data_IF_287484636550
#
_entry.id   IF_287484636550
#
_cell.length_a   1.000
_cell.length_b   1.000
_cell.length_c   1.000
_cell.angle_alpha   90.00
_cell.angle_beta   90.00
_cell.angle_gamma   90.00
#
_symmetry.space_group_name_H-M   'P 1'
#
loop_
_entity.id
_entity.type
_entity.pdbx_description
1 polymer ?
#
# COMPACT_ATOMS: atom_id res chain seq x y z
N UNK A 1 -30.33 -60.28 13.21
CA UNK A 1 -28.99 -59.43 13.28
C UNK A 1 -28.82 -58.70 12.41
N UNK A 2 -28.48 -57.76 13.08
CA UNK A 2 -28.14 -56.55 12.19
C UNK A 2 -26.36 -55.88 12.55
N UNK A 3 -25.99 -55.70 10.99
CA UNK A 3 -24.83 -55.66 11.02
C UNK A 3 -24.92 -53.93 10.87
N UNK A 4 -24.43 -53.35 12.34
CA UNK A 4 -24.01 -51.89 12.27
C UNK A 4 -22.05 -51.80 11.68
N UNK A 5 -22.23 -51.50 10.29
CA UNK A 5 -21.49 -50.84 9.72
C UNK A 5 -20.70 -49.51 10.36
N UNK A 6 -19.56 -49.72 11.04
CA UNK A 6 -19.19 -48.90 11.45
C UNK A 6 -18.58 -48.12 10.59
N UNK A 7 -18.56 -46.67 10.07
CA UNK A 7 -18.15 -45.64 9.59
C UNK A 7 -17.26 -45.38 10.35
N UNK A 8 -15.67 -45.05 9.68
CA UNK A 8 -14.73 -45.14 10.16
C UNK A 8 -14.62 -43.89 10.05
N UNK A 9 -14.90 -42.60 10.85
CA UNK A 9 -14.90 -41.13 10.84
C UNK A 9 -13.20 -40.91 10.70
N UNK A 10 -12.52 -41.00 9.07
CA UNK A 10 -11.20 -40.51 9.21
C UNK A 10 -10.85 -39.35 9.76
N UNK A 11 -9.96 -39.29 10.65
CA UNK A 11 -8.99 -38.33 11.47
C UNK A 11 -7.89 -37.35 10.39
N UNK A 12 -8.33 -36.21 10.61
CA UNK A 12 -7.67 -35.07 9.39
C UNK A 12 -6.48 -35.83 9.93
N UNK A 13 -5.48 -35.49 9.06
CA UNK A 13 -4.04 -36.22 8.88
C UNK A 13 -3.29 -34.62 8.60
N UNK A 14 -2.97 -33.88 9.41
CA UNK A 14 -2.50 -32.73 9.58
C UNK A 14 -0.93 -33.13 8.60
N UNK A 15 -1.12 -32.18 7.30
CA UNK A 15 0.45 -32.34 6.74
C UNK A 15 0.98 -30.98 6.79
N UNK A 16 2.58 -31.53 7.29
CA UNK A 16 3.31 -29.80 7.53
C UNK A 16 3.14 -29.09 6.49
N UNK A 17 3.02 -28.07 6.22
CA UNK A 17 3.25 -27.06 5.43
C UNK A 17 3.96 -25.98 5.54
N UNK A 18 5.15 -25.46 4.36
CA UNK A 18 6.54 -25.10 4.36
C UNK A 18 6.89 -24.17 3.68
N UNK A 19 6.81 -22.54 4.04
CA UNK A 19 6.97 -21.84 2.87
C UNK A 19 7.66 -20.46 3.20
N UNK A 20 8.53 -19.88 2.66
CA UNK A 20 9.02 -18.50 3.04
C UNK A 20 8.38 -17.36 2.48
N UNK A 21 7.60 -16.62 3.68
CA UNK A 21 6.72 -15.09 3.23
C UNK A 21 8.17 -14.21 3.12
N UNK A 22 8.02 -14.03 1.49
CA UNK A 22 9.01 -13.21 0.78
C UNK A 22 7.94 -10.93 0.50
N UNK A 23 8.46 -10.69 1.41
CA UNK A 23 7.66 -9.08 1.52
C UNK A 23 7.65 -8.79 -0.08
N UNK A 24 8.65 -9.20 -1.26
CA UNK A 24 8.08 -8.39 -2.48
C UNK A 24 7.87 -9.33 -3.21
N UNK A 25 6.91 -10.49 -2.90
CA UNK A 25 6.47 -11.22 -3.75
C UNK A 25 5.69 -11.72 -2.99
N UNK A 26 4.16 -11.30 -2.27
CA UNK A 26 3.41 -11.63 -1.23
C UNK A 26 2.75 -12.91 -1.59
N UNK A 27 2.41 -12.82 -3.41
CA UNK A 27 1.66 -13.41 -4.13
C UNK A 27 2.07 -14.69 -4.13
N UNK A 28 3.87 -15.08 -4.48
CA UNK A 28 4.33 -16.00 -4.55
C UNK A 28 4.40 -17.05 -3.33
N UNK A 29 4.12 -16.38 -2.04
CA UNK A 29 3.54 -17.33 -0.63
C UNK A 29 2.18 -17.71 -0.76
N UNK A 30 1.58 -16.92 -0.82
CA UNK A 30 -0.36 -17.17 -1.24
C UNK A 30 -0.35 -18.58 -2.27
N UNK A 31 0.00 -18.16 -3.51
CA UNK A 31 0.15 -19.28 -4.66
C UNK A 31 0.64 -20.26 -3.84
N UNK A 32 1.89 -20.79 -3.35
CA UNK A 32 2.41 -22.09 -2.55
C UNK A 32 1.10 -22.67 -1.55
N UNK A 33 0.75 -21.83 -0.98
CA UNK A 33 -0.46 -21.72 0.16
C UNK A 33 -1.73 -22.51 -0.49
N UNK A 34 -1.83 -22.11 -1.90
CA UNK A 34 -2.88 -22.36 -2.44
C UNK A 34 -2.81 -23.51 -3.36
N UNK A 35 -1.28 -23.95 -3.62
CA UNK A 35 -1.04 -24.42 -4.40
C UNK A 35 -1.32 -26.30 -3.42
N UNK A 36 -0.89 -25.50 -2.42
CA UNK A 36 -0.99 -27.13 -1.41
C UNK A 36 -2.07 -27.30 -0.66
N UNK A 37 -3.17 -26.31 -0.70
CA UNK A 37 -4.60 -26.43 -0.25
C UNK A 37 -5.14 -27.53 -1.54
N UNK A 38 -4.95 -27.31 -2.25
CA UNK A 38 -5.50 -27.77 -4.08
C UNK A 38 -4.94 -29.55 -4.18
N UNK A 39 -3.66 -29.55 -3.37
CA UNK A 39 -2.83 -30.79 -3.51
C UNK A 39 -3.52 -31.96 -2.07
N UNK A 40 -3.63 -31.12 -1.36
CA UNK A 40 -3.77 -31.70 0.27
C UNK A 40 -5.57 -31.80 0.13
N UNK A 41 -6.03 -30.97 -0.75
CA UNK A 41 -7.87 -30.90 -0.09
C UNK A 41 -8.40 -30.80 -1.37
N UNK A 42 -10.11 -30.82 -1.92
CA UNK A 42 -10.51 -30.61 -2.85
C UNK A 42 -11.25 -28.86 -2.62
N UNK A 43 -10.72 -28.02 -1.76
CA UNK A 43 -11.36 -27.09 -1.74
C UNK A 43 -11.71 -26.17 -2.68
N UNK A 44 -10.40 -26.43 -3.15
CA UNK A 44 -10.24 -24.89 -4.48
C UNK A 44 -11.22 -26.12 -5.81
N UNK A 45 -11.56 -27.08 -5.60
CA UNK A 45 -12.65 -27.38 -7.19
C UNK A 45 -14.07 -27.16 -6.43
N UNK A 46 -14.61 -26.49 -5.55
CA UNK A 46 -15.71 -26.11 -4.92
C UNK A 46 -15.99 -24.71 -5.82
N UNK A 47 -17.21 -24.37 -6.42
CA UNK A 47 -17.75 -23.84 -7.04
C UNK A 47 -17.89 -22.32 -5.96
N UNK A 48 -17.81 -22.42 -4.29
CA UNK A 48 -17.93 -21.57 -3.48
C UNK A 48 -16.44 -21.07 -3.24
N UNK A 49 -15.04 -21.74 -4.14
CA UNK A 49 -14.36 -21.60 -3.05
C UNK A 49 -13.70 -20.29 -3.38
N UNK A 50 -13.47 -19.52 -4.71
CA UNK A 50 -13.37 -18.16 -4.87
C UNK A 50 -14.17 -17.45 -4.37
N UNK A 51 -15.03 -17.31 -3.70
CA UNK A 51 -16.32 -16.44 -2.57
C UNK A 51 -15.58 -16.73 -1.25
N UNK A 52 -15.47 -18.12 -0.90
CA UNK A 52 -14.97 -18.05 0.61
C UNK A 52 -13.45 -17.11 0.80
N UNK A 53 -12.56 -17.57 -0.17
CA UNK A 53 -11.46 -16.80 -0.35
C UNK A 53 -11.52 -15.69 -0.58
N UNK A 54 -12.40 -15.06 -1.33
CA UNK A 54 -12.69 -13.75 -1.62
C UNK A 54 -13.24 -12.81 0.02
N UNK A 55 -14.15 -13.73 0.67
CA UNK A 55 -14.55 -13.43 1.87
C UNK A 55 -13.43 -13.59 3.04
N UNK A 56 -12.84 -14.22 3.10
CA UNK A 56 -11.48 -14.41 3.90
C UNK A 56 -10.61 -13.25 3.42
N UNK A 57 -10.41 -12.94 2.53
CA UNK A 57 -9.29 -11.36 2.31
C UNK A 57 -9.87 -10.28 2.55
N UNK A 58 -11.57 -10.25 2.53
CA UNK A 58 -12.11 -9.11 2.92
C UNK A 58 -12.02 -8.74 4.40
N UNK A 59 -12.32 -10.15 5.09
CA UNK A 59 -12.11 -9.70 6.76
C UNK A 59 -10.83 -9.60 6.79
N UNK A 60 -9.73 -10.44 6.50
CA UNK A 60 -8.39 -9.45 6.95
C UNK A 60 -8.76 -8.36 6.48
N UNK A 61 -8.91 -7.66 5.43
CA UNK A 61 -8.74 -5.69 5.13
C UNK A 61 -9.26 -5.25 6.52
N UNK A 62 -10.89 -5.78 6.61
CA UNK A 62 -11.43 -5.04 7.98
C UNK A 62 -10.77 -5.15 9.60
N UNK A 63 -10.27 -6.91 9.69
CA UNK A 63 -8.92 -6.48 10.74
C UNK A 63 -8.10 -6.14 11.07
N UNK A 64 -7.39 -4.82 9.71
CA UNK A 64 -6.45 -4.38 9.77
C UNK A 64 -7.29 -2.75 10.07
N UNK A 65 -7.79 -2.90 9.67
CA UNK A 65 -8.48 -1.15 9.58
C UNK A 65 -9.30 -1.00 11.08
N UNK A 66 -9.32 -2.45 11.73
CA UNK A 66 -10.29 -1.95 13.34
C UNK A 66 -8.74 -2.16 13.92
N UNK A 67 -7.58 -2.66 14.04
CA UNK A 67 -6.59 -2.46 13.94
C UNK A 67 -5.81 -1.13 14.27
N UNK A 68 -6.12 -0.19 13.20
CA UNK A 68 -5.95 1.08 13.15
C UNK A 68 -6.37 2.50 13.45
N UNK A 69 -7.69 1.41 14.18
CA UNK A 69 -8.97 2.61 14.88
C UNK A 69 -8.67 2.67 16.16
N UNK A 70 -7.74 1.39 17.19
CA UNK A 70 -8.31 1.24 18.54
C UNK A 70 -6.53 0.95 19.09
N UNK A 71 -5.42 1.88 18.78
CA UNK A 71 -4.19 0.86 19.27
C UNK A 71 -4.27 0.68 20.75
N UNK A 72 -4.95 0.29 21.53
CA UNK A 72 -4.41 0.25 23.26
C UNK A 72 -4.46 -1.39 23.71
N UNK A 73 -4.93 -2.15 22.42
CA UNK A 73 -4.19 -3.50 22.83
C UNK A 73 -2.96 -3.88 21.82
N UNK A 74 -2.04 -4.38 22.41
CA UNK A 74 -0.55 -4.80 21.83
C UNK A 74 0.65 -5.01 22.99
N UNK A 75 0.14 -5.09 24.06
CA UNK A 75 1.32 -5.63 25.12
C UNK A 75 1.17 -7.19 24.76
N UNK A 76 1.81 -7.92 24.21
CA UNK A 76 3.02 -8.74 24.05
C UNK A 76 3.03 -9.55 23.17
N UNK A 77 4.67 -10.25 22.56
CA UNK A 77 5.66 -11.04 23.56
C UNK A 77 6.63 -10.72 22.43
N UNK A 78 7.69 -10.50 22.69
CA UNK A 78 9.03 -9.90 22.28
C UNK A 78 9.98 -11.49 23.21
N UNK A 79 10.51 -12.31 22.44
CA UNK A 79 11.91 -12.06 21.82
C UNK A 79 12.59 -12.94 20.68
N UNK A 80 13.57 -11.78 20.37
CA UNK A 80 15.14 -12.81 19.60
C UNK A 80 15.03 -13.80 18.65
N UNK A 81 15.99 -13.71 17.55
CA UNK A 81 17.33 -13.15 17.27
C UNK A 81 17.62 -13.68 15.75
N UNK A 82 18.81 -14.12 15.15
CA UNK A 82 20.00 -13.09 15.22
C UNK A 82 20.52 -12.32 14.19
N UNK A 83 21.63 -12.34 13.17
CA UNK A 83 22.45 -11.82 12.04
C UNK A 83 22.71 -12.72 11.02
N UNK A 84 22.79 -11.93 10.07
CA UNK A 84 23.35 -12.27 8.63
C UNK A 84 24.37 -13.02 8.51
N UNK A 85 25.20 -12.86 7.42
CA UNK A 85 24.89 -12.98 5.96
C UNK A 85 25.35 -13.20 4.71
N UNK A 86 25.47 -12.72 3.24
CA UNK A 86 25.93 -12.84 2.12
C UNK A 86 26.06 -14.02 1.43
N UNK A 87 26.44 -13.82 -0.08
CA UNK A 87 26.91 -12.81 -0.80
C UNK A 87 25.70 -12.51 -2.21
N UNK A 88 26.36 -11.86 -3.11
CA UNK A 88 25.31 -11.22 -4.67
C UNK A 88 25.60 -12.71 -5.49
N UNK A 89 24.88 -12.54 -6.42
CA UNK A 89 25.28 -12.64 -7.76
C UNK A 89 24.37 -11.59 -8.68
N UNK A 90 24.64 -11.32 -10.19
CA UNK A 90 23.64 -10.56 -10.86
C UNK A 90 23.70 -10.65 -12.26
N UNK A 91 21.80 -11.03 -12.35
CA UNK A 91 21.38 -10.69 -13.52
C UNK A 91 20.50 -9.42 -13.98
N UNK A 92 20.51 -9.20 -15.04
CA UNK A 92 20.12 -8.36 -15.67
C UNK A 92 18.08 -8.18 -15.60
N UNK A 93 17.81 -6.68 -15.83
CA UNK A 93 15.91 -6.88 -15.85
C UNK A 93 15.88 -7.43 -17.56
N UNK A 94 14.85 -8.11 -17.29
CA UNK A 94 13.92 -7.97 -18.92
C UNK A 94 12.86 -6.79 -18.77
N UNK A 95 12.93 -5.93 -19.94
CA UNK A 95 12.02 -5.00 -20.52
C UNK A 95 10.18 -6.36 -20.85
N UNK A 96 9.24 -5.98 -19.90
CA UNK A 96 8.12 -6.60 -20.42
C UNK A 96 7.31 -6.02 -19.46
N UNK A 97 5.94 -5.12 -19.33
CA UNK A 97 5.08 -5.25 -20.88
C UNK A 97 4.53 -3.76 -20.81
N UNK A 98 4.15 -3.07 -21.64
CA UNK A 98 3.61 -1.57 -21.69
C UNK A 98 1.80 -2.02 -21.90
N UNK A 99 1.34 -2.56 -21.31
CA UNK A 99 0.12 -2.41 -21.36
C UNK A 99 -0.62 -1.18 -20.80
N UNK A 100 -1.23 -0.55 -21.58
CA UNK A 100 -2.18 0.72 -21.41
C UNK A 100 -3.00 0.42 -20.71
N UNK A 101 -3.41 -0.05 -19.61
CA UNK A 101 -4.59 0.01 -18.90
C UNK A 101 -4.65 1.42 -18.77
N UNK A 102 -6.47 1.40 -18.76
CA UNK A 102 -7.14 3.26 -18.16
C UNK A 102 -6.39 3.23 -16.95
N UNK A 103 -6.95 4.68 -17.29
CA UNK A 103 -6.54 5.66 -15.61
C UNK A 103 -7.14 5.21 -14.60
N UNK A 104 -5.65 4.69 -13.38
CA UNK A 104 -5.82 4.07 -12.32
C UNK A 104 -6.79 4.57 -11.48
N UNK A 105 -7.41 3.97 -10.64
CA UNK A 105 -8.69 4.54 -10.07
C UNK A 105 -7.45 4.91 -8.42
N UNK A 106 -7.64 6.50 -7.97
CA UNK A 106 -6.52 6.83 -7.11
C UNK A 106 -6.68 6.09 -5.17
N UNK A 107 -5.94 5.79 -4.69
CA UNK A 107 -6.26 5.91 -3.31
C UNK A 107 -6.88 6.96 -2.43
N UNK A 108 -7.24 6.80 -1.52
CA UNK A 108 -7.52 7.23 -0.56
C UNK A 108 -7.59 9.29 -0.10
N UNK A 109 -6.30 8.82 -0.56
CA UNK A 109 -5.60 10.31 -0.50
C UNK A 109 -5.10 10.68 -1.67
N UNK A 110 -6.23 10.64 -3.00
CA UNK A 110 -6.07 11.06 -4.77
C UNK A 110 -4.44 10.65 -5.07
N UNK A 111 -3.98 9.86 -4.75
CA UNK A 111 -2.76 9.17 -5.00
C UNK A 111 -2.60 7.60 -5.32
N UNK A 112 -1.48 6.99 -5.29
CA UNK A 112 -1.24 5.45 -5.36
C UNK A 112 -0.47 5.10 -4.62
N UNK A 113 -1.04 3.55 -4.53
CA UNK A 113 0.11 2.81 -3.48
C UNK A 113 0.56 2.03 -4.09
N UNK A 114 1.87 1.50 -3.68
CA UNK A 114 2.81 0.69 -4.41
C UNK A 114 3.46 -0.08 -3.56
N UNK A 115 4.41 -1.38 -3.44
CA UNK A 115 4.68 -2.44 -2.57
C UNK A 115 5.90 -1.91 -1.67
N UNK A 116 6.03 -0.35 -2.66
CA UNK A 116 8.14 0.31 -1.68
C UNK A 116 7.39 0.97 -1.13
N UNK A 117 6.70 1.97 -1.66
CA UNK A 117 6.03 3.23 -1.08
C UNK A 117 4.60 3.68 -1.42
N UNK A 118 3.93 4.54 -0.96
CA UNK A 118 2.96 5.20 -0.97
C UNK A 118 3.27 6.97 -1.74
N UNK A 119 2.02 7.13 -2.12
CA UNK A 119 1.75 8.60 -1.78
C UNK A 119 0.52 9.14 -2.19
N UNK A 120 0.34 10.46 -1.35
CA UNK A 120 -1.00 10.94 -1.73
C UNK A 120 -0.85 12.51 -1.94
N UNK A 121 -2.26 13.03 -2.30
CA UNK A 121 -2.01 14.50 -2.47
C UNK A 121 -2.97 15.06 -2.44
N UNK A 122 -3.21 16.69 -1.97
CA UNK A 122 -4.31 17.58 -2.25
C UNK A 122 -3.83 18.91 -3.57
N UNK A 123 -4.40 19.82 -3.32
CA UNK A 123 -4.31 20.84 -4.58
C UNK A 123 -2.54 21.21 -4.61
N UNK A 124 -2.61 21.65 -2.93
CA UNK A 124 -1.58 21.99 -2.27
C UNK A 124 0.09 21.63 -2.54
N UNK A 125 -0.01 20.16 -2.33
CA UNK A 125 0.79 19.47 -1.88
C UNK A 125 0.78 17.83 -2.19
N UNK A 126 2.01 17.07 -2.19
CA UNK A 126 2.13 15.75 -2.24
C UNK A 126 2.77 15.00 -1.43
N UNK A 127 2.28 13.83 -0.43
CA UNK A 127 3.01 13.71 0.26
C UNK A 127 3.61 12.23 0.36
N UNK A 128 4.63 11.55 0.05
CA UNK A 128 5.14 10.29 0.07
C UNK A 128 5.80 9.56 0.88
N UNK A 129 4.95 8.04 1.61
CA UNK A 129 5.09 7.85 2.43
C UNK A 129 6.15 6.23 2.35
N UNK A 130 7.16 6.04 2.44
CA UNK A 130 8.14 4.72 2.60
C UNK A 130 8.32 4.39 3.75
N UNK A 131 8.13 2.91 3.53
CA UNK A 131 7.85 1.97 5.03
C UNK A 131 9.66 1.74 4.50
N UNK A 132 10.15 2.03 5.83
CA UNK A 132 11.60 1.23 6.33
C UNK A 132 11.76 0.11 7.52
N UNK A 133 12.72 -0.06 7.65
CA UNK A 133 12.94 -0.95 8.99
C UNK A 133 13.23 -0.38 10.10
N UNK A 134 12.45 -1.11 11.06
CA UNK A 134 12.44 -0.42 12.41
C UNK A 134 13.77 0.11 13.14
N UNK A 135 13.72 1.16 13.45
CA UNK A 135 15.17 1.79 14.14
C UNK A 135 16.29 2.79 13.23
N UNK A 136 15.84 2.74 11.70
CA UNK A 136 16.14 3.84 11.14
C UNK A 136 16.30 5.04 11.77
N UNK A 137 17.28 5.39 11.69
CA UNK A 137 17.91 6.92 11.97
C UNK A 137 18.15 8.02 10.80
N UNK A 138 17.41 9.45 11.21
CA UNK A 138 17.76 10.04 10.10
C UNK A 138 19.07 10.38 9.34
N UNK A 139 20.27 10.20 10.40
CA UNK A 139 21.39 10.12 9.42
C UNK A 139 21.81 9.05 8.63
N UNK A 140 21.00 8.07 8.48
CA UNK A 140 21.22 6.57 7.41
C UNK A 140 20.09 6.77 6.07
N UNK A 141 19.52 8.05 6.38
CA UNK A 141 18.54 8.18 5.66
C UNK A 141 19.24 9.12 3.97
N UNK A 142 18.98 9.16 2.61
CA UNK A 142 19.54 10.07 1.96
C UNK A 142 17.99 10.55 1.17
N UNK A 143 17.79 11.72 1.39
CA UNK A 143 16.58 12.43 0.86
C UNK A 143 17.11 13.70 0.02
N UNK A 144 17.25 13.95 -1.03
CA UNK A 144 17.38 15.25 -1.89
C UNK A 144 16.11 15.55 -2.62
N UNK A 145 15.27 16.76 -2.21
CA UNK A 145 14.54 17.62 -2.60
C UNK A 145 14.85 18.48 -3.81
N UNK A 146 14.86 18.48 -5.34
CA UNK A 146 14.96 19.28 -5.89
C UNK A 146 13.87 19.33 -6.80
N UNK A 147 13.77 20.90 -7.29
CA UNK A 147 12.87 21.86 -8.05
C UNK A 147 11.81 20.52 -8.79
N UNK A 148 12.35 19.80 -9.77
CA UNK A 148 11.83 18.93 -10.57
C UNK A 148 11.80 17.36 -10.58
N UNK A 149 12.88 17.09 -9.72
CA UNK A 149 13.06 15.83 -8.68
C UNK A 149 13.77 15.18 -7.38
N UNK A 150 13.05 14.24 -7.00
CA UNK A 150 12.85 13.60 -6.10
C UNK A 150 13.99 12.75 -6.30
N UNK A 151 15.22 12.13 -4.91
CA UNK A 151 15.81 10.89 -4.34
C UNK A 151 15.55 10.67 -2.76
N UNK A 152 14.71 9.55 -2.82
CA UNK A 152 14.79 9.44 -1.23
C UNK A 152 15.22 7.59 -1.13
N UNK A 153 16.17 7.40 -0.44
CA UNK A 153 16.74 5.94 0.27
C UNK A 153 17.57 5.91 1.20
N UNK A 154 17.88 4.75 1.51
CA UNK A 154 18.85 4.47 2.61
C UNK A 154 20.32 4.43 1.97
N UNK A 155 21.69 5.00 3.11
CA UNK A 155 22.50 5.27 3.23
C UNK A 155 23.44 4.29 2.85
N UNK A 156 24.08 3.82 1.48
CA UNK A 156 24.46 2.75 1.44
C UNK A 156 23.66 1.25 0.21
N UNK A 157 22.48 1.66 0.21
CA UNK A 157 21.68 1.11 -0.44
C UNK A 157 21.03 1.65 -1.74
N UNK A 158 20.77 1.20 -2.94
CA UNK A 158 19.56 1.63 -4.27
C UNK A 158 18.43 3.05 -3.56
N UNK A 159 18.76 4.13 -4.40
CA UNK A 159 17.84 4.85 -4.30
C UNK A 159 16.30 3.90 -4.15
N UNK A 160 15.21 4.19 -2.98
CA UNK A 160 13.75 3.46 -3.59
C UNK A 160 12.95 4.73 -4.46
N UNK A 161 13.69 6.02 -4.57
CA UNK A 161 12.56 6.81 -5.29
C UNK A 161 13.53 7.69 -6.03
N UNK A 162 14.22 8.04 -7.53
CA UNK A 162 15.12 8.81 -7.69
C UNK A 162 14.86 9.48 -9.23
N UNK A 163 13.89 9.92 -9.08
CA UNK A 163 13.50 10.43 -10.45
C UNK A 163 12.64 11.51 -10.75
N UNK A 164 12.10 12.21 -11.69
CA UNK A 164 11.91 13.77 -12.28
C UNK A 164 10.51 13.70 -11.59
N UNK A 165 9.96 14.64 -11.01
CA UNK A 165 8.70 14.65 -10.33
C UNK A 165 7.50 14.82 -11.49
N UNK A 166 6.50 15.18 -11.66
CA UNK A 166 5.27 15.57 -12.14
C UNK A 166 5.56 16.89 -12.66
N UNK A 167 5.60 17.49 -12.07
CA UNK A 167 6.07 19.11 -11.96
C UNK A 167 6.50 19.67 -10.85
N UNK A 168 6.70 20.98 -10.92
CA UNK A 168 7.76 21.82 -10.14
C UNK A 168 7.10 21.91 -8.69
N UNK A 169 7.97 21.48 -7.68
CA UNK A 169 8.02 21.62 -6.16
C UNK A 169 8.72 22.91 -5.78
N UNK A 170 8.51 23.43 -4.51
CA UNK A 170 8.82 24.82 -4.05
C UNK A 170 9.92 24.07 -2.69
N UNK A 171 11.43 23.80 -3.30
CA UNK A 171 12.03 23.17 -2.48
C UNK A 171 12.33 23.30 -1.21
N UNK A 172 12.14 24.58 -1.00
CA UNK A 172 12.38 25.58 -0.04
C UNK A 172 11.28 25.40 1.51
N UNK A 173 9.99 24.88 1.06
CA UNK A 173 9.25 24.66 1.49
C UNK A 173 8.57 23.29 1.41
N UNK A 174 9.26 22.50 0.88
CA UNK A 174 9.14 20.90 0.78
C UNK A 174 10.32 20.26 2.40
N UNK A 175 9.98 19.25 3.29
CA UNK A 175 10.15 19.00 4.51
C UNK A 175 9.97 17.25 4.41
N UNK A 176 11.13 16.10 5.10
CA UNK A 176 11.06 14.97 5.53
C UNK A 176 11.10 14.50 6.79
N UNK A 177 10.46 13.52 7.30
CA UNK A 177 10.47 13.25 8.77
C UNK A 177 10.59 11.63 8.57
N UNK A 178 10.92 11.35 9.89
CA UNK A 178 10.23 9.61 10.04
C UNK A 178 9.82 9.56 11.48
N UNK A 179 8.76 8.90 10.67
CA UNK A 179 7.04 8.72 11.46
C UNK A 179 7.28 7.49 12.09
N UNK A 180 7.38 7.31 13.34
CA UNK A 180 7.40 5.85 14.11
C UNK A 180 8.38 5.21 14.00
N UNK A 181 9.88 5.52 13.74
CA UNK A 181 10.63 4.97 13.11
C UNK A 181 10.51 3.73 12.31
N UNK A 182 9.48 4.04 11.24
CA UNK A 182 9.08 2.86 10.56
C UNK A 182 8.48 3.69 9.07
N UNK A 183 8.59 4.64 9.23
CA UNK A 183 8.34 5.18 7.57
C UNK A 183 8.89 6.60 7.26
N UNK A 184 9.45 6.98 5.99
CA UNK A 184 9.57 8.37 5.99
C UNK A 184 8.94 8.81 5.18
N UNK A 185 8.37 9.95 6.10
CA UNK A 185 7.19 10.75 5.47
C UNK A 185 8.01 11.92 4.64
N UNK A 186 7.42 12.30 3.38
CA UNK A 186 8.02 13.61 2.42
C UNK A 186 6.81 14.42 2.33
N UNK A 187 7.18 15.60 2.60
CA UNK A 187 5.91 16.61 2.08
C UNK A 187 6.38 17.51 1.03
N UNK A 188 6.20 17.61 -0.21
CA UNK A 188 6.51 18.35 -1.30
C UNK A 188 5.28 19.35 -1.69
N UNK A 189 5.61 20.02 -0.88
CA UNK A 189 4.81 21.98 -1.48
C UNK A 189 4.53 21.68 -3.13
N UNK A 190 3.59 21.89 -3.70
CA UNK A 190 3.64 22.05 -5.22
C UNK A 190 3.81 23.23 -5.74
N UNK A 191 4.54 23.62 -7.01
CA UNK A 191 4.57 25.27 -7.08
C UNK A 191 3.31 25.58 -7.82
N UNK A 192 2.59 25.27 -8.52
CA UNK A 192 1.44 25.40 -8.67
C UNK A 192 0.51 24.24 -7.96
N UNK A 193 -0.50 25.26 -7.55
CA UNK A 193 -1.46 24.73 -6.51
C UNK A 193 -2.88 24.49 -6.34
N UNK A 194 -3.24 24.21 -7.92
CA UNK A 194 -4.12 24.13 -8.57
C UNK A 194 -4.36 23.09 -9.78
N UNK A 195 -3.42 21.90 -9.63
CA UNK A 195 -3.28 21.16 -10.24
C UNK A 195 -3.03 19.97 -9.79
N UNK A 196 -4.09 18.81 -10.28
CA UNK A 196 -3.80 17.78 -9.72
C UNK A 196 -2.82 16.98 -10.27
N UNK A 197 -2.16 15.53 -9.50
CA UNK A 197 -0.71 15.11 -10.30
C UNK A 197 -1.00 13.92 -10.53
N UNK A 198 -1.19 13.66 -11.74
CA UNK A 198 -1.41 12.19 -12.65
C UNK A 198 -0.65 11.23 -12.09
N UNK A 199 0.59 11.37 -11.44
CA UNK A 199 1.67 10.53 -10.85
C UNK A 199 2.46 11.12 -9.96
N UNK A 200 3.55 10.49 -9.12
CA UNK A 200 4.62 11.27 -8.24
C UNK A 200 5.55 11.44 -9.35
N UNK A 201 6.44 10.09 -9.47
CA UNK A 201 7.65 10.50 -10.40
C UNK A 201 7.37 10.13 -11.77
N UNK A 202 8.00 10.27 -12.77
CA UNK A 202 7.75 9.78 -13.99
C UNK A 202 8.12 8.48 -14.62
N UNK A 203 7.34 7.54 -14.87
CA UNK A 203 7.70 6.46 -15.37
C UNK A 203 6.46 5.40 -14.12
N UNK A 204 5.36 6.11 -13.31
CA UNK A 204 4.79 5.48 -12.86
C UNK A 204 3.43 5.45 -13.48
N UNK A 205 2.17 4.56 -13.02
CA UNK A 205 1.40 4.51 -14.02
C UNK A 205 0.56 5.86 -13.86
N UNK A 206 -0.52 6.62 -14.61
CA UNK A 206 -1.01 7.50 -14.27
C UNK A 206 -2.56 7.01 -13.54
N UNK A 207 -2.91 7.97 -12.74
CA UNK A 207 -4.29 7.92 -11.90
C UNK A 207 -5.19 8.69 -13.00
N UNK A 208 -6.41 8.63 -12.58
CA UNK A 208 -7.46 9.15 -13.22
C UNK A 208 -8.40 9.80 -11.88
N UNK A 209 -7.37 11.46 -12.55
CA UNK A 209 -7.39 13.22 -11.99
C UNK A 209 -9.21 13.14 -12.13
N UNK A 210 -10.25 12.39 -12.41
CA UNK A 210 -11.83 12.81 -12.20
C UNK A 210 -12.04 12.09 -10.96
N UNK A 211 -11.70 10.94 -11.03
CA UNK A 211 -11.91 10.59 -9.90
C UNK A 211 -11.49 10.49 -8.48
N UNK A 212 -10.41 11.71 -8.37
CA UNK A 212 -10.15 12.58 -7.18
C UNK A 212 -11.14 13.14 -6.36
N UNK A 213 -11.26 12.47 -5.41
CA UNK A 213 -11.73 13.51 -3.94
C UNK A 213 -11.52 14.66 -3.65
N UNK A 214 -12.03 16.36 -3.61
CA UNK A 214 -11.12 17.00 -3.44
C UNK A 214 -11.22 17.33 -1.75
N UNK A 215 -10.62 17.52 -0.73
CA UNK A 215 -10.78 17.28 0.28
C UNK A 215 -11.97 18.35 0.38
N UNK A 216 -13.10 17.79 1.55
CA UNK A 216 -14.26 18.79 1.55
C UNK A 216 -14.02 19.44 3.20
N UNK A 217 -13.55 20.76 2.67
CA UNK A 217 -13.10 21.49 4.19
C UNK A 217 -14.40 21.17 5.43
N UNK A 218 -13.77 20.81 6.09
CA UNK A 218 -15.14 20.06 7.05
C UNK A 218 -16.10 20.32 7.20
N UNK A 219 -17.17 20.49 6.61
CA UNK A 219 -18.66 20.28 6.53
C UNK A 219 -19.55 20.66 7.70
N UNK A 220 -18.76 20.10 8.91
CA UNK A 220 -19.16 20.34 10.35
C UNK A 220 -18.92 21.62 10.99
N UNK A 221 -17.67 22.40 10.20
CA UNK A 221 -16.85 23.84 11.28
C UNK A 221 -17.53 24.66 10.56
N UNK A 222 -18.57 24.25 9.03
CA UNK A 222 -19.48 25.60 8.83
C UNK A 222 -20.61 25.45 9.25
N UNK A 223 -21.28 27.00 9.49
CA UNK A 223 -22.70 27.32 9.90
C UNK A 223 -23.56 26.57 8.60
N UNK A 224 -24.79 26.04 9.31
CA UNK A 224 -25.39 25.43 8.61
C UNK A 224 -26.11 26.34 7.38
N UNK A 225 -25.89 27.62 6.92
CA UNK A 225 -26.08 28.04 5.82
C UNK A 225 -25.35 28.13 4.49
N UNK A 226 -24.25 28.36 5.17
CA UNK A 226 -22.87 28.35 4.03
C UNK A 226 -22.44 26.76 4.00
N UNK A 227 -22.53 25.87 5.24
CA UNK A 227 -22.71 24.59 4.88
C UNK A 227 -23.52 23.74 3.25
N UNK A 228 -24.91 24.10 3.64
CA UNK A 228 -26.00 23.37 2.90
C UNK A 228 -25.62 24.63 1.69
N UNK A 229 -24.93 25.58 1.23
CA UNK A 229 -24.54 25.89 0.18
C UNK A 229 -23.06 25.56 -0.44
N UNK A 230 -22.79 25.04 0.36
CA UNK A 230 -21.60 24.43 -0.38
C UNK A 230 -21.62 22.59 -0.61
N UNK A 231 -22.14 22.14 0.49
CA UNK A 231 -22.70 21.24 -0.08
C UNK A 231 -23.86 20.45 -1.51
N UNK A 232 -24.02 21.65 -1.37
CA UNK A 232 -25.11 22.26 -3.33
C UNK A 232 -24.27 22.07 -4.07
N UNK A 233 -23.29 23.06 -3.69
CA UNK A 233 -22.06 23.13 -5.05
C UNK A 233 -21.39 22.31 -5.11
N UNK A 234 -20.73 21.33 -4.40
CA UNK A 234 -20.53 20.15 -4.34
C UNK A 234 -20.99 19.02 -5.09
N UNK A 235 -22.10 18.56 -4.55
CA UNK A 235 -22.94 17.89 -5.53
C UNK A 235 -23.18 18.23 -6.50
N UNK A 236 -23.66 19.65 -7.54
CA UNK A 236 -23.78 19.79 -8.57
C UNK A 236 -22.25 20.03 -9.29
N UNK A 237 -21.48 19.70 -9.20
CA UNK A 237 -19.98 19.26 -9.69
C UNK A 237 -19.48 17.88 -9.97
N UNK A 238 -20.50 16.87 -8.85
CA UNK A 238 -20.89 15.61 -8.59
C UNK A 238 -22.15 14.88 -10.22
N UNK A 239 -21.95 15.69 -10.72
CA UNK A 239 -23.08 14.92 -11.66
C UNK A 239 -23.41 15.90 -13.13
N UNK A 240 -22.07 16.16 -13.46
CA UNK A 240 -21.43 16.66 -14.86
C UNK A 240 -20.75 15.61 -15.29
#
# INVERSE_FOLDING_TARGET
MAIISEMQEERPSTVPFKASFDSSNPLGFLEKALDFVGKESNFLMKDTAEKEIAAAVMAAKERLREAEKNPEKKESVTPKESLKPEPMEVEKPKEEDKQESGPIVPNKGNGLDFEKYSWTQNLQEVTVNIPIPCGTKSRSVTCEIKKNRLKVGLKGQDPIIDEQLFNSVKPDDCFWNIEDQKVISVLLTKQDQMEWWKYCVKGEPEIDTQKVEPETSKLGDLDPETRSSVEKMMMFYSLV
#
